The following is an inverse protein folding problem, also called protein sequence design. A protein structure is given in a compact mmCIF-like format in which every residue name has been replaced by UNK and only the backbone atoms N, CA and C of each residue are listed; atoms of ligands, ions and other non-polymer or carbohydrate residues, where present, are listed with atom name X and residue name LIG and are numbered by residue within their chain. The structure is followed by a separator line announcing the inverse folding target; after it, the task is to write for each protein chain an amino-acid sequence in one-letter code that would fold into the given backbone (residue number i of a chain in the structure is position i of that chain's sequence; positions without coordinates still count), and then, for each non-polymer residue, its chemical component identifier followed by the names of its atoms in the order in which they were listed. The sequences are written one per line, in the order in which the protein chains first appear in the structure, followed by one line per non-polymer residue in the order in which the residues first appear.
data_IF_820077087236
#
_entry.id   IF_820077087236
#
_cell.length_a   1.000
_cell.length_b   1.000
_cell.length_c   1.000
_cell.angle_alpha   90.00
_cell.angle_beta   90.00
_cell.angle_gamma   90.00
#
_symmetry.space_group_name_H-M   'P 1'
#
loop_
_entity.id
_entity.type
_entity.pdbx_description
1 polymer ?
#
# COMPACT_ATOMS: atom_id res chain seq x y z
N UNK A 1 15.41 -45.86 40.41
CA UNK A 1 14.59 -44.99 41.23
C UNK A 1 14.97 -43.70 40.22
N UNK A 2 16.19 -43.33 40.46
CA UNK A 2 16.51 -42.33 39.27
C UNK A 2 16.03 -41.68 37.75
N UNK A 3 16.43 -42.91 37.14
CA UNK A 3 15.89 -43.21 35.45
C UNK A 3 14.50 -42.67 35.19
N UNK A 4 13.70 -43.21 35.83
CA UNK A 4 12.12 -42.92 35.31
C UNK A 4 11.71 -41.69 35.64
N UNK A 5 12.18 -40.28 36.35
CA UNK A 5 11.92 -39.40 36.62
C UNK A 5 12.68 -38.58 35.14
N UNK A 6 13.66 -38.94 34.72
CA UNK A 6 14.46 -38.37 33.59
C UNK A 6 13.43 -38.53 32.50
N UNK A 7 13.06 -39.49 32.29
CA UNK A 7 12.03 -39.77 31.20
C UNK A 7 10.78 -39.04 31.11
N UNK A 8 10.25 -38.89 32.49
CA UNK A 8 8.60 -38.08 32.54
C UNK A 8 9.11 -36.49 32.18
N UNK A 9 10.02 -36.04 32.73
CA UNK A 9 10.16 -34.81 32.27
C UNK A 9 10.83 -34.18 31.29
N UNK A 10 11.38 -34.97 30.43
CA UNK A 10 11.35 -35.44 28.83
C UNK A 10 10.02 -35.21 27.84
N UNK A 11 9.02 -36.16 28.76
CA UNK A 11 7.89 -36.05 27.85
C UNK A 11 6.98 -34.88 28.34
N UNK A 12 7.34 -34.71 29.25
CA UNK A 12 6.68 -33.35 29.74
C UNK A 12 6.94 -32.04 28.56
N UNK A 13 8.15 -31.80 28.33
CA UNK A 13 9.27 -30.78 27.95
C UNK A 13 8.38 -31.00 25.85
N UNK A 14 8.52 -31.93 25.87
CA UNK A 14 7.85 -32.27 24.60
C UNK A 14 6.23 -31.96 24.09
N UNK A 15 5.68 -32.15 25.62
CA UNK A 15 3.94 -31.74 25.16
C UNK A 15 3.97 -30.36 25.59
N UNK A 16 4.97 -29.61 26.85
CA UNK A 16 4.96 -27.72 26.61
C UNK A 16 5.01 -27.32 25.17
N UNK A 17 5.99 -27.99 24.13
CA UNK A 17 6.29 -27.32 22.99
C UNK A 17 5.38 -27.27 22.03
N UNK A 18 4.46 -28.27 22.42
CA UNK A 18 3.28 -28.79 21.16
C UNK A 18 1.89 -27.53 21.46
N UNK A 19 1.63 -27.27 22.52
CA UNK A 19 0.78 -26.46 23.02
C UNK A 19 1.21 -24.88 22.78
N UNK A 20 2.68 -24.60 22.37
CA UNK A 20 3.44 -23.48 22.05
C UNK A 20 3.13 -22.90 20.60
N UNK A 21 2.80 -23.62 19.70
CA UNK A 21 2.57 -23.50 18.20
C UNK A 21 1.12 -23.41 17.93
N UNK A 22 0.29 -22.87 18.73
CA UNK A 22 -1.11 -22.54 18.70
C UNK A 22 -1.57 -20.70 18.85
N UNK A 23 -0.67 -19.88 19.19
CA UNK A 23 -0.68 -18.57 19.14
C UNK A 23 0.40 -17.46 18.21
N UNK A 24 -0.21 -17.74 17.03
CA UNK A 24 -0.32 -16.27 16.42
C UNK A 24 -1.26 -16.21 14.93
N UNK A 25 -2.12 -16.10 15.19
CA UNK A 25 -3.34 -15.72 14.34
C UNK A 25 -4.68 -14.79 14.97
N UNK A 26 -4.13 -13.64 14.53
CA UNK A 26 -4.96 -12.76 15.12
C UNK A 26 -4.56 -11.13 14.08
N UNK A 27 -4.67 -11.72 13.08
CA UNK A 27 -4.40 -10.98 11.67
C UNK A 27 -5.22 -10.15 11.59
N UNK A 28 -6.12 -9.85 12.11
CA UNK A 28 -7.60 -8.23 11.15
C UNK A 28 -7.47 -7.30 11.56
N UNK A 29 -7.36 -6.41 12.84
CA UNK A 29 -7.25 -5.20 12.93
C UNK A 29 -5.80 -4.39 12.77
N UNK A 30 -4.40 -5.39 13.32
CA UNK A 30 -3.13 -4.42 12.89
C UNK A 30 -2.67 -4.55 11.39
N UNK A 31 -3.16 -4.70 10.61
CA UNK A 31 -2.90 -4.96 8.95
C UNK A 31 -2.80 -2.98 8.46
N UNK A 32 -4.37 -2.40 8.69
CA UNK A 32 -4.76 -1.38 8.22
C UNK A 32 -3.94 0.24 8.76
N UNK A 33 -3.42 0.00 10.03
CA UNK A 33 -2.08 1.37 10.51
C UNK A 33 -0.63 1.29 9.40
N UNK A 34 -0.89 -0.04 9.72
CA UNK A 34 0.77 -0.26 9.10
C UNK A 34 0.61 0.14 7.74
N UNK A 35 -0.63 -0.62 7.00
CA UNK A 35 -0.67 -0.28 5.24
C UNK A 35 -0.25 1.32 5.17
N UNK A 36 -1.03 1.78 5.82
CA UNK A 36 -1.20 3.54 6.16
C UNK A 36 0.18 4.37 6.02
N UNK A 37 0.74 3.44 6.89
CA UNK A 37 2.09 4.17 6.98
C UNK A 37 3.12 4.02 5.77
N UNK A 38 3.12 3.10 5.68
CA UNK A 38 4.38 2.08 4.15
C UNK A 38 3.34 2.95 2.97
N UNK A 39 2.15 3.19 2.87
CA UNK A 39 1.77 3.99 1.90
C UNK A 39 1.84 5.34 1.90
N UNK A 40 1.98 5.99 2.82
CA UNK A 40 2.58 7.49 2.99
C UNK A 40 3.65 7.57 2.34
N UNK A 41 4.59 6.87 3.22
CA UNK A 41 5.85 6.63 2.96
C UNK A 41 6.40 6.49 1.43
N UNK A 42 5.46 5.33 1.04
CA UNK A 42 5.69 5.12 -0.54
C UNK A 42 5.14 6.57 -1.51
N UNK A 43 4.26 7.47 -1.18
CA UNK A 43 4.07 8.42 -1.47
C UNK A 43 4.85 9.81 -1.51
N UNK A 44 5.39 9.99 -0.42
CA UNK A 44 6.70 10.54 -0.09
C UNK A 44 8.07 10.81 -0.35
N UNK A 45 8.16 8.97 -1.03
CA UNK A 45 9.60 8.44 -1.68
C UNK A 45 9.24 8.93 -3.00
N UNK A 46 8.11 9.56 -3.87
CA UNK A 46 7.98 9.64 -5.39
C UNK A 46 7.68 10.88 -5.51
N UNK A 47 8.23 11.52 -6.42
CA UNK A 47 7.88 13.17 -7.22
C UNK A 47 6.22 13.15 -7.54
N UNK A 48 6.29 11.65 -8.31
CA UNK A 48 4.79 12.07 -8.69
C UNK A 48 4.44 10.46 -8.52
N UNK A 49 3.61 10.18 -7.52
CA UNK A 49 2.53 8.79 -7.55
C UNK A 49 1.39 8.63 -8.07
N UNK A 50 1.14 7.50 -8.55
CA UNK A 50 -0.28 7.38 -8.98
C UNK A 50 -0.68 6.60 -8.89
N UNK A 51 -2.13 5.98 -7.79
CA UNK A 51 -2.70 4.72 -7.81
C UNK A 51 -3.55 4.57 -8.71
N UNK A 52 -3.26 3.41 -9.54
CA UNK A 52 -4.23 3.41 -11.25
C UNK A 52 -4.65 1.75 -10.98
N UNK A 53 -5.98 1.51 -11.99
CA UNK A 53 -5.81 0.26 -12.08
C UNK A 53 -6.09 -0.12 -13.70
N UNK A 54 -5.80 -1.29 -14.30
CA UNK A 54 -5.40 -0.87 -15.50
C UNK A 54 -6.42 -1.34 -16.62
N UNK A 55 -7.61 -1.27 -16.77
CA UNK A 55 -8.87 -1.38 -16.72
C UNK A 55 -9.52 -0.08 -17.16
N UNK A 56 -8.75 0.76 -15.95
CA UNK A 56 -9.67 2.28 -15.67
C UNK A 56 -9.13 3.60 -16.87
N UNK A 57 -10.40 3.96 -17.78
CA UNK A 57 -10.04 4.99 -18.85
C UNK A 57 -9.47 6.20 -18.10
N UNK A 58 -10.18 6.54 -17.38
CA UNK A 58 -9.70 8.00 -16.57
C UNK A 58 -8.22 7.48 -15.70
N UNK A 59 -7.35 6.26 -15.56
CA UNK A 59 -6.45 6.09 -15.35
C UNK A 59 -5.46 6.37 -16.58
N UNK A 60 -5.75 5.83 -17.82
CA UNK A 60 -5.42 5.93 -18.97
C UNK A 60 -5.14 7.30 -19.50
N UNK A 61 -6.04 8.06 -19.50
CA UNK A 61 -5.81 9.57 -19.22
C UNK A 61 -5.00 10.27 -18.98
N UNK A 62 -4.81 10.21 -17.25
CA UNK A 62 -4.06 10.82 -16.87
C UNK A 62 -2.42 10.49 -16.42
N UNK A 63 -2.33 9.27 -16.94
CA UNK A 63 -0.77 8.71 -17.18
C UNK A 63 -0.82 9.43 -18.93
N UNK A 64 -1.48 9.40 -19.93
CA UNK A 64 -1.19 9.99 -21.20
C UNK A 64 -0.76 11.63 -20.73
N UNK A 65 -1.16 12.48 -19.73
CA UNK A 65 -1.02 13.64 -19.41
C UNK A 65 0.51 13.86 -18.70
N UNK A 66 1.07 12.82 -17.75
CA UNK A 66 1.62 12.62 -16.94
C UNK A 66 3.08 12.18 -17.65
N UNK A 67 3.24 11.34 -18.82
CA UNK A 67 3.91 11.02 -19.67
C UNK A 67 5.05 12.30 -20.46
N UNK A 68 3.72 13.29 -20.86
CA UNK A 68 3.97 14.48 -21.56
C UNK A 68 4.59 15.28 -19.99
N UNK A 69 4.63 15.65 -19.16
CA UNK A 69 4.80 16.21 -18.07
C UNK A 69 5.67 15.70 -17.23
N UNK A 70 5.70 14.68 -16.84
CA UNK A 70 6.87 14.20 -16.17
C UNK A 70 6.78 12.29 -15.87
N UNK A 71 7.76 11.53 -17.42
CA UNK A 71 7.47 10.63 -18.00
C UNK A 71 7.72 9.36 -16.37
N UNK A 72 8.71 9.88 -15.64
CA UNK A 72 9.03 9.34 -14.55
C UNK A 72 7.93 8.91 -13.09
N UNK A 73 7.00 9.12 -13.52
CA UNK A 73 5.54 9.19 -12.41
C UNK A 73 6.02 7.43 -12.12
N UNK A 74 5.71 7.49 -10.78
CA UNK A 74 5.14 6.11 -10.60
C UNK A 74 3.98 5.81 -10.17
N UNK A 75 3.73 4.54 -11.26
CA UNK A 75 2.36 4.02 -11.10
C UNK A 75 2.15 2.40 -10.52
N UNK A 76 1.04 2.45 -9.60
CA UNK A 76 0.99 1.48 -8.84
C UNK A 76 -0.51 0.83 -9.19
N UNK A 77 -0.06 -0.20 -10.28
CA UNK A 77 -1.55 -1.04 -10.69
C UNK A 77 -1.95 -1.80 -9.55
N UNK A 78 -3.14 -1.24 -8.72
CA UNK A 78 -3.74 -1.51 -7.76
C UNK A 78 -4.32 -3.02 -8.02
N UNK A 79 -5.29 -3.62 -9.31
CA UNK A 79 -5.71 -4.81 -9.71
C UNK A 79 -4.59 -5.33 -9.92
N UNK A 80 -3.16 -5.39 -9.75
CA UNK A 80 -2.74 -6.32 -10.33
C UNK A 80 -1.32 -7.04 -9.04
N UNK A 81 -1.79 -6.54 -7.76
CA UNK A 81 -1.18 -6.78 -6.57
C UNK A 81 -1.72 -7.27 -5.65
N UNK A 82 -1.16 -8.32 -4.76
CA UNK A 82 -2.59 -9.24 -3.67
C UNK A 82 -2.80 -8.33 -2.78
N UNK A 83 -2.37 -6.88 -2.54
CA UNK A 83 -2.53 -5.95 -1.42
C UNK A 83 -3.08 -4.80 -1.88
N UNK A 84 -3.56 -4.71 -3.20
CA UNK A 84 -4.21 -3.17 -3.57
C UNK A 84 -5.14 -3.26 -3.18
N UNK A 85 -6.63 -3.88 -2.53
CA UNK A 85 -7.38 -3.45 -1.99
C UNK A 85 -7.46 -2.85 -0.54
N UNK A 86 -6.65 -3.12 0.06
CA UNK A 86 -6.14 -2.73 1.29
C UNK A 86 -5.44 -1.45 1.36
N UNK A 87 -4.53 -1.39 0.27
CA UNK A 87 -3.91 -0.23 -0.21
C UNK A 87 -4.91 0.87 -0.79
N UNK A 88 -5.94 0.73 -1.42
CA UNK A 88 -7.16 1.10 -2.03
C UNK A 88 -7.57 1.90 -0.63
N UNK A 89 -7.85 1.16 0.44
CA UNK A 89 -8.64 1.73 2.08
C UNK A 89 -7.57 2.38 2.45
N UNK A 90 -5.95 2.40 2.49
CA UNK A 90 -5.58 3.25 2.90
C UNK A 90 -4.98 4.08 2.19
N UNK A 91 -4.98 4.62 1.19
CA UNK A 91 -5.63 5.92 0.00
C UNK A 91 -6.88 6.13 0.48
N UNK A 92 -7.38 5.94 0.48
CA UNK A 92 -9.03 6.49 1.21
C UNK A 92 -8.69 6.81 2.43
N UNK A 93 -8.08 6.62 3.37
CA UNK A 93 -7.63 7.08 4.85
C UNK A 93 -6.82 7.88 4.91
N UNK A 94 -5.79 8.31 4.03
CA UNK A 94 -5.28 9.20 4.09
C UNK A 94 -5.57 10.33 3.10
N UNK A 95 -6.52 10.50 2.05
CA UNK A 95 -6.74 11.69 1.44
C UNK A 95 -8.40 11.99 0.84
N UNK A 96 -9.05 10.69 1.88
CA UNK A 96 -10.55 10.59 1.69
C UNK A 96 -10.88 10.14 0.09
N UNK A 97 -9.90 10.20 -1.03
CA UNK A 97 -10.65 9.73 -2.11
C UNK A 97 -10.34 8.26 -2.17
N UNK A 98 -11.22 7.53 -2.43
CA UNK A 98 -11.58 5.57 -2.72
C UNK A 98 -11.12 5.27 -4.20
N UNK A 99 -11.50 7.00 -5.13
CA UNK A 99 -11.46 6.52 -7.11
C UNK A 99 -10.32 6.32 -7.35
N UNK A 100 -9.80 5.29 -8.18
CA UNK A 100 -8.12 5.46 -8.87
C UNK A 100 -9.04 6.98 -10.55
N UNK A 101 -7.75 7.14 -10.77
CA UNK A 101 -6.70 7.16 -10.55
C UNK A 101 -6.57 8.05 -9.05
N UNK A 102 -5.80 7.95 -8.17
CA UNK A 102 -5.47 8.60 -6.80
C UNK A 102 -4.11 9.31 -7.37
N UNK A 103 -3.72 10.66 -7.18
CA UNK A 103 -3.03 11.31 -7.78
C UNK A 103 -1.97 11.93 -6.76
N UNK A 104 -0.62 12.13 -6.32
CA UNK A 104 0.01 12.69 -5.76
C UNK A 104 1.14 13.31 -6.37
N UNK A 105 1.55 14.74 -5.79
CA UNK A 105 2.98 15.32 -6.40
C UNK A 105 3.50 15.96 -4.60
N UNK A 106 4.95 15.23 -5.06
CA UNK A 106 5.90 15.84 -4.09
C UNK A 106 4.67 15.48 -2.53
N UNK A 107 4.38 14.45 -2.66
CA UNK A 107 3.53 14.07 -1.22
C UNK A 107 1.83 14.98 -1.06
N UNK A 108 1.74 15.74 -2.09
CA UNK A 108 0.54 16.42 -1.72
C UNK A 108 -0.04 15.92 -2.74
N UNK A 109 -1.65 15.77 -2.28
CA UNK A 109 -2.38 15.16 -3.08
C UNK A 109 -3.40 15.73 -4.14
N UNK A 110 -3.40 15.52 -5.24
CA UNK A 110 -3.64 16.21 -6.26
C UNK A 110 -5.42 15.94 -6.82
N UNK A 111 -5.42 14.83 -6.04
CA UNK A 111 -7.10 14.15 -7.02
C UNK A 111 -6.85 13.32 -7.91
N UNK A 112 -8.53 12.98 -8.85
CA UNK A 112 -8.41 12.13 -9.72
C UNK A 112 -8.15 12.83 -11.10
N UNK A 113 -8.39 11.99 -12.18
CA UNK A 113 -8.36 12.33 -13.86
C UNK A 113 -8.60 14.12 -13.92
N UNK A 114 -10.03 14.55 -13.59
CA UNK A 114 -10.24 15.32 -13.83
C UNK A 114 -9.21 16.78 -13.04
N UNK A 115 -8.73 16.79 -11.58
CA UNK A 115 -7.93 17.49 -11.31
C UNK A 115 -6.60 17.88 -11.66
N UNK A 116 -5.76 16.40 -12.32
CA UNK A 116 -4.89 16.33 -13.17
C UNK A 116 -5.45 17.41 -14.38
N UNK A 117 -5.89 16.82 -14.93
CA UNK A 117 -6.12 17.68 -16.59
C UNK A 117 -6.49 19.20 -16.14
N UNK A 118 -7.68 19.53 -15.18
CA UNK A 118 -7.52 21.16 -14.61
C UNK A 118 -6.10 22.03 -14.46
N UNK A 119 -5.49 20.88 -13.30
CA UNK A 119 -3.87 21.77 -13.37
C UNK A 119 -3.38 22.10 -14.82
N UNK A 120 -3.08 20.90 -15.44
CA UNK A 120 -2.51 20.95 -17.27
C UNK A 120 -1.07 20.94 -16.94
N UNK A 121 -0.55 20.62 -18.24
CA UNK A 121 0.71 19.72 -18.03
C UNK A 121 2.03 21.04 -17.83
N UNK A 122 2.04 22.29 -18.07
CA UNK A 122 2.97 23.09 -17.93
C UNK A 122 2.75 23.34 -16.39
N UNK A 123 1.82 23.44 -15.60
CA UNK A 123 1.68 23.68 -14.11
C UNK A 123 2.09 22.55 -13.23
N UNK A 124 2.01 21.20 -14.25
CA UNK A 124 2.55 20.00 -13.60
C UNK A 124 3.89 20.10 -13.53
N UNK A 125 4.68 20.45 -14.81
CA UNK A 125 6.41 20.65 -15.21
C UNK A 125 6.78 21.72 -13.83
N UNK A 126 6.20 22.40 -13.62
CA UNK A 126 6.54 23.89 -12.51
C UNK A 126 6.44 23.24 -11.53
N UNK A 127 5.76 22.15 -11.00
CA UNK A 127 5.50 21.73 -9.41
C UNK A 127 6.56 20.59 -9.44
N UNK A 128 6.92 19.75 -10.35
CA UNK A 128 7.92 18.45 -10.67
C UNK A 128 9.56 19.01 -10.71
N UNK A 129 9.53 20.18 -11.43
CA UNK A 129 11.23 20.84 -11.26
C UNK A 129 11.39 20.82 -9.51
#
# INVERSE_FOLDING_TARGET
MQLAFALLILLLLFKVFSVFKRSFSATSRVMSAQTVSQVKELINSKTVFVASKTYCPYCSSAKRLLEKAYPDAYILELDTIEDGDDIQAALQSISGQRTVPNIYIKGKHIGGNSDLQALGEKKIKELVA
#
